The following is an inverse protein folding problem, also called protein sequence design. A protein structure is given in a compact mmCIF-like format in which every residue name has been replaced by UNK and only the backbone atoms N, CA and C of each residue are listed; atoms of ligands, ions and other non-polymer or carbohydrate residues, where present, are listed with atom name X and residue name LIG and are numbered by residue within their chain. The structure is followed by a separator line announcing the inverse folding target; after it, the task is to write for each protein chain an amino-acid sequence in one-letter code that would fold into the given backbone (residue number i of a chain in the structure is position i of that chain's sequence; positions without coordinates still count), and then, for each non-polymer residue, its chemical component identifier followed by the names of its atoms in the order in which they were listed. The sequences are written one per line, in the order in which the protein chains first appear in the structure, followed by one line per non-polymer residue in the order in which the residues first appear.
data_IF_143259919419
#
_entry.id   IF_143259919419
#
_cell.length_a   1.000
_cell.length_b   1.000
_cell.length_c   1.000
_cell.angle_alpha   90.00
_cell.angle_beta   90.00
_cell.angle_gamma   90.00
#
_symmetry.space_group_name_H-M   'P 1'
#
loop_
_entity.id
_entity.type
_entity.pdbx_description
1 polymer ?
#
# COMPACT_ATOMS: atom_id res chain seq x y z
N UNK A 1 14.89 -15.16 11.76
CA UNK A 1 14.38 -13.66 11.56
C UNK A 1 13.75 -13.21 10.35
N UNK A 2 13.08 -13.60 9.72
CA UNK A 2 12.13 -13.27 8.19
C UNK A 2 12.03 -12.30 7.46
N UNK A 3 12.79 -10.96 8.21
CA UNK A 3 13.34 -9.44 7.86
C UNK A 3 14.88 -10.04 7.87
N UNK A 4 15.98 -9.13 6.80
CA UNK A 4 16.84 -8.89 7.09
C UNK A 4 16.73 -7.23 7.48
N UNK A 5 16.90 -7.37 9.30
CA UNK A 5 16.73 -5.99 9.73
C UNK A 5 18.03 -5.30 9.98
N UNK A 6 17.73 -4.24 9.07
CA UNK A 6 18.45 -3.20 9.09
C UNK A 6 18.32 -2.70 10.07
N UNK A 7 18.92 -3.26 11.24
CA UNK A 7 18.90 -2.49 12.82
C UNK A 7 19.20 -1.24 13.10
N UNK A 8 19.21 -0.22 11.92
CA UNK A 8 20.23 0.72 12.05
C UNK A 8 18.31 1.84 12.55
N UNK A 9 17.65 1.78 12.13
CA UNK A 9 16.56 2.72 12.57
C UNK A 9 15.13 1.85 12.38
N UNK A 10 14.30 1.47 13.29
CA UNK A 10 13.00 1.21 13.67
C UNK A 10 12.72 2.55 14.44
N UNK A 11 11.60 3.03 13.82
CA UNK A 11 11.12 4.74 14.01
C UNK A 11 9.58 4.53 14.36
N UNK A 12 8.98 4.99 15.15
CA UNK A 12 7.74 4.80 15.67
C UNK A 12 7.24 6.56 15.83
N UNK A 13 5.95 6.33 15.38
CA UNK A 13 5.46 8.14 15.52
C UNK A 13 3.63 8.17 14.97
N UNK A 14 2.70 9.32 15.56
CA UNK A 14 1.69 9.16 15.56
C UNK A 14 1.65 10.40 13.96
N UNK A 15 0.78 9.46 12.61
CA UNK A 15 -0.14 9.83 11.97
C UNK A 15 -0.94 11.35 12.46
N UNK A 16 -0.95 12.42 12.68
CA UNK A 16 -2.19 13.03 13.00
C UNK A 16 -3.24 13.57 11.86
N UNK A 17 -2.51 13.75 10.52
CA UNK A 17 -3.65 13.80 9.28
C UNK A 17 -2.85 13.31 8.22
N UNK A 18 -3.85 13.03 7.19
CA UNK A 18 -3.46 12.47 5.92
C UNK A 18 -2.01 13.51 5.32
N UNK A 19 -1.54 14.23 5.35
CA UNK A 19 -0.09 15.11 5.17
C UNK A 19 0.76 14.16 5.50
N UNK A 20 0.41 13.92 6.52
CA UNK A 20 1.66 12.64 7.75
C UNK A 20 2.06 11.91 7.25
N UNK A 21 0.38 11.13 6.22
CA UNK A 21 1.33 9.83 5.23
C UNK A 21 2.03 10.07 3.99
N UNK A 22 1.53 10.82 2.95
CA UNK A 22 2.40 11.50 2.00
C UNK A 22 3.65 12.09 2.81
N UNK A 23 3.80 13.04 3.45
CA UNK A 23 5.49 13.47 3.57
C UNK A 23 5.96 12.42 4.56
N UNK A 24 5.81 11.56 5.52
CA UNK A 24 6.50 10.87 6.20
C UNK A 24 6.36 9.13 5.61
N UNK A 25 5.66 8.95 4.67
CA UNK A 25 5.93 7.49 4.57
C UNK A 25 5.65 7.73 2.83
N UNK A 26 5.63 8.12 2.23
CA UNK A 26 5.19 8.32 0.61
C UNK A 26 6.62 8.90 -0.44
N UNK A 27 6.53 9.88 0.64
CA UNK A 27 7.80 11.21 0.08
C UNK A 27 9.16 9.91 0.39
N UNK A 28 10.09 10.59 -0.89
CA UNK A 28 11.46 10.62 -0.68
C UNK A 28 12.09 11.77 0.24
N UNK A 29 13.18 11.01 1.01
CA UNK A 29 14.13 11.94 2.21
C UNK A 29 14.44 13.03 1.33
N UNK A 30 15.04 13.17 0.34
CA UNK A 30 15.72 13.70 -0.23
C UNK A 30 15.37 14.58 -1.03
N UNK A 31 14.15 14.41 -2.20
CA UNK A 31 13.68 14.89 -3.03
C UNK A 31 12.83 15.64 -2.55
N UNK A 32 11.77 15.23 -1.80
CA UNK A 32 10.69 15.48 -1.11
C UNK A 32 9.28 15.04 -1.76
N UNK A 33 9.52 14.56 -2.78
CA UNK A 33 8.79 14.04 -4.40
C UNK A 33 8.59 12.53 -3.70
N UNK A 34 6.67 12.51 -4.03
CA UNK A 34 6.06 11.26 -3.79
C UNK A 34 6.80 9.99 -4.85
N UNK A 35 7.07 8.98 -4.04
CA UNK A 35 8.14 8.05 -4.76
C UNK A 35 6.53 6.62 -5.48
N UNK A 36 6.87 7.18 -6.86
CA UNK A 36 6.48 6.28 -7.73
C UNK A 36 6.41 4.40 -7.61
N UNK A 37 6.42 3.99 -6.11
CA UNK A 37 6.79 2.90 -5.80
C UNK A 37 5.30 1.89 -5.99
N UNK A 38 5.58 0.68 -6.39
CA UNK A 38 4.53 -0.97 -5.79
C UNK A 38 4.83 -0.96 -4.33
N UNK A 39 3.41 -1.21 -3.88
CA UNK A 39 3.64 -2.12 -2.71
C UNK A 39 2.57 -3.18 -2.17
N UNK A 40 3.43 -3.91 -1.52
CA UNK A 40 2.49 -5.43 -0.96
C UNK A 40 1.94 -5.37 0.20
N UNK A 41 0.43 -5.21 0.17
CA UNK A 41 0.30 -5.01 1.69
C UNK A 41 -0.69 -6.10 2.09
N UNK A 42 -1.33 -6.29 3.24
CA UNK A 42 -2.22 -6.77 4.40
C UNK A 42 -3.18 -6.04 5.10
N UNK A 43 -4.39 -5.58 5.17
CA UNK A 43 -4.71 -5.44 6.48
C UNK A 43 -5.66 -6.41 7.07
N UNK A 44 -5.29 -6.42 8.97
CA UNK A 44 -6.16 -6.95 9.49
C UNK A 44 -6.72 -5.92 10.11
N UNK A 45 -7.93 -6.85 11.42
CA UNK A 45 -7.93 -6.65 12.40
C UNK A 45 -8.17 -4.90 12.79
N UNK A 46 -6.35 -4.37 12.90
CA UNK A 46 -5.99 -3.14 13.76
C UNK A 46 -4.81 -2.75 13.04
N UNK A 47 -4.12 -3.14 12.10
CA UNK A 47 -3.14 -3.14 11.53
C UNK A 47 -3.57 -3.14 9.73
N UNK A 48 -2.77 -2.22 9.30
CA UNK A 48 -1.99 -2.23 7.74
C UNK A 48 -0.75 -1.92 7.76
N UNK A 49 -0.18 -3.32 7.23
CA UNK A 49 1.55 -3.94 7.03
C UNK A 49 1.41 -4.09 5.77
N UNK A 50 2.73 -3.10 5.19
CA UNK A 50 3.29 -3.09 3.96
C UNK A 50 4.51 -3.28 3.64
N UNK A 51 5.17 -3.08 2.31
CA UNK A 51 6.54 -3.16 1.41
C UNK A 51 6.46 -2.73 0.11
N UNK A 52 7.43 -2.29 -0.06
CA UNK A 52 8.23 -2.14 -1.44
C UNK A 52 8.25 -2.78 -2.02
N UNK A 53 7.36 -3.52 -3.34
CA UNK A 53 7.44 -4.65 -4.31
C UNK A 53 8.69 -4.27 -5.33
N UNK A 54 9.49 -4.51 -4.95
CA UNK A 54 11.04 -4.71 -6.16
C UNK A 54 11.80 -3.41 -6.09
N UNK A 55 12.74 -3.28 -5.56
CA UNK A 55 14.17 -3.32 -5.89
C UNK A 55 15.56 -4.17 -5.58
N UNK A 56 15.64 -4.75 -5.73
CA UNK A 56 16.60 -5.99 -5.50
C UNK A 56 17.08 -6.90 -4.18
N UNK A 57 16.35 -8.00 -4.30
CA UNK A 57 16.89 -8.60 -3.13
C UNK A 57 16.01 -9.98 -3.17
N UNK A 58 16.50 -10.59 -4.10
CA UNK A 58 16.62 -12.35 -4.63
C UNK A 58 16.48 -13.30 -2.56
N UNK A 59 14.95 -13.36 -2.68
CA UNK A 59 14.28 -14.96 -2.18
C UNK A 59 13.17 -14.43 -1.89
N UNK A 60 12.55 -15.29 -3.35
CA UNK A 60 10.90 -15.90 -3.27
C UNK A 60 11.02 -16.70 -2.90
N UNK A 61 11.26 -17.43 -1.39
CA UNK A 61 10.61 -18.87 -1.11
C UNK A 61 9.52 -18.58 -0.25
N UNK A 62 8.91 -17.33 0.07
CA UNK A 62 7.66 -17.03 1.16
C UNK A 62 6.96 -15.47 -0.06
N UNK A 63 5.59 -16.03 0.05
CA UNK A 63 4.74 -14.67 -0.52
C UNK A 63 5.22 -13.18 0.53
N UNK A 64 5.26 -12.68 0.21
CA UNK A 64 5.07 -11.11 0.80
C UNK A 64 4.20 -10.77 1.84
N UNK A 65 3.24 -11.23 1.32
CA UNK A 65 1.27 -11.08 1.82
C UNK A 65 1.18 -12.18 3.04
N UNK A 66 1.79 -13.64 2.74
CA UNK A 66 2.09 -14.44 4.05
C UNK A 66 3.33 -14.08 5.45
N UNK A 67 4.26 -12.95 5.08
CA UNK A 67 5.48 -12.43 5.57
C UNK A 67 4.23 -11.59 6.57
N UNK A 68 3.65 -10.83 5.71
CA UNK A 68 2.91 -9.37 6.44
C UNK A 68 1.74 -9.92 7.45
N UNK A 69 1.27 -10.91 6.91
CA UNK A 69 0.36 -11.55 7.56
C UNK A 69 0.61 -12.77 9.01
N UNK A 70 2.16 -12.57 9.18
CA UNK A 70 2.73 -13.81 9.69
C UNK A 70 1.86 -14.88 9.93
N UNK A 71 1.76 -15.60 8.41
CA UNK A 71 1.35 -16.61 8.14
C UNK A 71 -0.04 -17.36 9.06
N UNK A 72 -0.72 -15.79 9.03
CA UNK A 72 -2.45 -16.07 9.49
C UNK A 72 -3.02 -16.81 8.50
N UNK A 73 -4.22 -17.47 8.58
CA UNK A 73 -5.01 -18.48 7.52
C UNK A 73 -6.08 -17.63 7.33
N UNK A 74 -6.06 -15.89 7.51
CA UNK A 74 -6.63 -15.01 7.18
C UNK A 74 -6.33 -13.53 7.09
N UNK A 75 -6.91 -13.47 6.45
CA UNK A 75 -6.56 -11.53 6.88
C UNK A 75 -8.15 -10.99 6.37
N UNK A 76 -7.92 -9.37 6.50
CA UNK A 76 -9.57 -8.68 5.92
C UNK A 76 -9.35 -7.86 4.64
N UNK A 77 -8.10 -7.86 4.46
CA UNK A 77 -7.42 -7.61 2.94
C UNK A 77 -6.28 -7.34 2.62
N UNK A 78 -5.83 -8.05 1.05
CA UNK A 78 -4.47 -7.61 0.63
C UNK A 78 -4.49 -7.99 -1.07
N UNK A 79 -3.36 -7.27 -0.70
CA UNK A 79 -3.16 -6.99 -2.32
C UNK A 79 -2.02 -6.39 -2.77
N UNK A 80 -1.61 -5.17 -3.68
CA UNK A 80 -0.99 -4.42 -3.62
C UNK A 80 -1.69 -3.08 -4.02
N UNK A 81 -0.76 -1.81 -3.57
CA UNK A 81 -1.12 -0.46 -4.44
C UNK A 81 0.22 -0.26 -4.24
N UNK A 82 -0.23 1.40 -5.09
CA UNK A 82 0.32 2.65 -5.30
C UNK A 82 0.11 3.95 -5.27
N UNK A 83 0.97 4.74 -5.15
CA UNK A 83 0.23 6.14 -5.24
C UNK A 83 0.86 6.77 -7.13
N UNK A 84 -0.58 7.42 -7.39
CA UNK A 84 -0.30 7.83 -8.56
C UNK A 84 -0.92 9.47 -9.12
N UNK A 85 -0.57 10.53 -9.51
CA UNK A 85 -1.15 11.65 -9.82
C UNK A 85 -2.74 11.70 -10.11
N UNK A 86 -3.87 12.25 -9.52
CA UNK A 86 -5.42 11.96 -9.30
C UNK A 86 -5.59 12.08 -10.97
N UNK A 87 -5.20 13.55 -11.65
CA UNK A 87 -5.55 13.56 -12.96
C UNK A 87 -4.06 13.06 -13.87
N UNK A 88 -3.84 12.04 -14.08
CA UNK A 88 -2.44 11.70 -14.57
C UNK A 88 -1.57 12.45 -15.02
N UNK A 89 -0.27 11.50 -15.54
CA UNK A 89 1.14 11.95 -15.10
C UNK A 89 1.39 13.18 -16.09
N UNK A 90 0.17 13.56 -17.26
CA UNK A 90 0.95 14.75 -17.76
C UNK A 90 0.08 16.15 -17.35
N UNK A 91 -0.59 16.33 -15.78
CA UNK A 91 -0.52 17.15 -15.43
C UNK A 91 -0.09 17.23 -14.16
N UNK A 92 1.12 18.24 -14.10
CA UNK A 92 1.27 18.80 -13.11
C UNK A 92 0.75 18.98 -11.94
N UNK A 93 -0.18 18.86 -10.95
CA UNK A 93 -0.97 18.82 -10.26
C UNK A 93 -0.37 18.00 -8.94
N UNK A 94 -0.31 18.66 -7.56
CA UNK A 94 -0.03 18.21 -6.38
C UNK A 94 -1.18 17.17 -5.70
N UNK A 95 -1.92 16.93 -6.32
CA UNK A 95 -3.11 16.08 -6.30
C UNK A 95 -2.79 14.35 -6.35
N UNK A 96 -2.67 13.99 -5.29
CA UNK A 96 -1.86 12.28 -6.06
C UNK A 96 -3.34 11.40 -5.22
N UNK A 97 -3.85 10.02 -5.22
CA UNK A 97 -4.39 9.37 -5.17
C UNK A 97 -3.63 7.82 -5.05
N UNK A 98 -3.96 7.23 -4.01
CA UNK A 98 -3.45 5.61 -3.39
C UNK A 98 -4.84 4.66 -4.55
N UNK A 99 -4.18 3.84 -5.13
CA UNK A 99 -4.66 2.94 -6.09
C UNK A 99 -4.74 1.59 -5.49
N UNK A 100 -5.07 0.88 -4.84
CA UNK A 100 -5.04 -0.52 -4.12
C UNK A 100 -5.91 -1.64 -5.18
N UNK A 101 -5.47 -2.41 -5.49
CA UNK A 101 -5.88 -3.99 -5.86
C UNK A 101 -6.27 -5.12 -5.02
N UNK A 102 -6.73 -6.30 -5.31
CA UNK A 102 -6.65 -7.38 -4.59
C UNK A 102 -5.62 -8.53 -5.56
N UNK A 103 -4.95 -7.86 -5.46
CA UNK A 103 -3.34 -8.88 -5.98
C UNK A 103 -2.71 -9.55 -5.08
N UNK A 104 -3.09 -10.55 -4.51
CA UNK A 104 -1.98 -11.37 -3.39
C UNK A 104 -2.42 -12.83 -3.27
N UNK A 105 -2.79 -13.59 -4.59
CA UNK A 105 -3.09 -14.83 -4.58
C UNK A 105 -3.73 -15.49 -3.32
N UNK A 106 -2.52 -15.85 -2.84
CA UNK A 106 -3.44 -16.33 -1.47
C UNK A 106 -4.32 -15.94 -0.40
N UNK A 107 -4.24 -14.73 -0.03
CA UNK A 107 -5.24 -13.74 0.52
C UNK A 107 -6.75 -13.13 -0.29
N UNK A 108 -6.46 -13.02 -1.95
CA UNK A 108 -7.16 -12.47 -2.69
C UNK A 108 -8.50 -12.11 -2.16
N UNK A 109 -9.28 -10.77 -1.11
CA UNK A 109 -10.37 -10.56 -1.41
C UNK A 109 -11.34 -10.71 -2.50
N UNK A 110 -12.59 -10.99 -2.21
CA UNK A 110 -13.57 -10.93 -3.20
C UNK A 110 -14.04 -9.52 -3.69
N UNK A 111 -14.29 -9.07 -5.04
CA UNK A 111 -14.31 -7.74 -5.91
C UNK A 111 -15.17 -7.19 -4.61
N UNK A 112 -16.92 -7.62 -3.90
CA UNK A 112 -17.50 -6.86 -3.62
C UNK A 112 -16.92 -6.27 -2.15
N UNK A 113 -15.76 -7.06 -1.98
CA UNK A 113 -15.03 -5.89 -0.99
C UNK A 113 -14.24 -5.08 -0.52
N UNK A 114 -13.61 -4.60 -1.91
CA UNK A 114 -12.99 -3.50 -2.24
C UNK A 114 -13.13 -1.87 -2.12
N UNK A 115 -14.81 -2.06 -2.08
CA UNK A 115 -15.71 -1.03 -2.03
C UNK A 115 -15.36 -0.80 -0.26
N UNK A 116 -15.58 -2.02 0.67
CA UNK A 116 -15.35 -1.36 1.61
C UNK A 116 -14.21 -1.37 2.26
N UNK A 117 -12.67 -1.58 1.78
CA UNK A 117 -11.60 -1.45 1.38
C UNK A 117 -11.15 0.24 1.46
N UNK A 118 -11.99 0.73 0.45
CA UNK A 118 -11.96 2.21 0.06
C UNK A 118 -12.77 3.15 1.13
N UNK A 119 -13.91 2.62 1.57
CA UNK A 119 -14.42 3.11 2.30
C UNK A 119 -14.04 2.91 3.93
N UNK A 120 -13.23 1.69 4.65
CA UNK A 120 -12.35 1.99 5.62
C UNK A 120 -11.50 2.88 5.47
N UNK A 121 -10.08 3.19 4.32
CA UNK A 121 -8.95 3.64 4.31
C UNK A 121 -9.78 5.49 4.48
N UNK A 122 -10.84 5.82 3.78
CA UNK A 122 -10.88 7.12 3.55
C UNK A 122 -11.50 7.58 4.70
N UNK A 123 -11.91 6.48 6.47
CA UNK A 123 -12.72 6.54 7.04
C UNK A 123 -11.64 6.67 8.01
N UNK A 124 -10.73 5.90 7.67
CA UNK A 124 -9.03 6.17 8.95
C UNK A 124 -8.41 7.47 8.70
N UNK A 125 -8.16 7.91 7.57
CA UNK A 125 -7.72 9.03 6.65
C UNK A 125 -8.38 9.95 5.85
N UNK A 126 -9.42 10.90 7.06
CA UNK A 126 -9.91 11.95 5.98
C UNK A 126 -9.08 12.54 5.10
N UNK A 127 -9.83 12.68 3.92
CA UNK A 127 -9.13 13.43 2.72
C UNK A 127 -7.69 12.77 2.21
N UNK A 128 -7.73 11.33 2.42
CA UNK A 128 -6.84 10.46 1.45
C UNK A 128 -7.97 9.99 0.24
N UNK A 129 -7.04 10.21 -1.16
CA UNK A 129 -8.21 10.06 -2.22
C UNK A 129 -7.85 8.76 -2.66
N UNK A 130 -8.94 7.47 -2.38
CA UNK A 130 -8.55 5.88 -2.75
C UNK A 130 -9.85 5.77 -3.56
N UNK A 131 -8.78 4.89 -4.64
CA UNK A 131 -9.26 4.04 -5.96
C UNK A 131 -8.93 2.82 -5.80
N UNK A 132 -10.08 1.96 -6.13
CA UNK A 132 -9.95 0.30 -5.90
C UNK A 132 -10.34 0.04 -7.21
N UNK A 133 -9.62 -1.23 -7.48
CA UNK A 133 -9.61 -1.85 -8.78
C UNK A 133 -9.70 -3.45 -9.05
N UNK A 134 -10.47 -4.59 -9.50
CA UNK A 134 -9.61 -5.75 -9.52
C UNK A 134 -8.60 -5.49 -10.48
N UNK A 135 -7.65 -6.47 -9.70
CA UNK A 135 -6.13 -6.85 -10.53
C UNK A 135 -6.37 -6.97 -12.19
N UNK A 136 -7.17 -7.57 -12.50
CA UNK A 136 -7.87 -7.53 -14.05
C UNK A 136 -8.11 -6.37 -14.77
N UNK A 137 -8.59 -5.69 -13.73
CA UNK A 137 -8.91 -4.08 -14.24
C UNK A 137 -7.39 -3.38 -15.34
N UNK A 138 -7.98 -3.05 -16.44
CA UNK A 138 -6.60 -2.54 -17.49
C UNK A 138 -6.50 -1.05 -17.04
N UNK A 139 -7.60 -0.19 -15.98
CA UNK A 139 -6.60 0.91 -15.33
C UNK A 139 -6.04 0.89 -13.97
N UNK A 140 -5.37 -0.36 -14.07
CA UNK A 140 -4.73 -0.32 -12.90
C UNK A 140 -3.15 0.19 -13.34
N UNK A 141 -2.77 -0.01 -14.73
CA UNK A 141 -1.59 0.10 -15.07
C UNK A 141 -1.76 1.53 -15.87
N UNK A 142 -2.54 2.49 -15.78
CA UNK A 142 -2.64 3.99 -16.15
C UNK A 142 -2.13 5.03 -15.06
#
# INVERSE_FOLDING_TARGET
MLYGRTIKTNQMGRLNNVNDLWTLIFSDEKTKRIRSCIYTYIINDNTWRFSETGVGYFTDFASKHALHANCCESVLYAGQFHPRPRFGWDRCDDEWELVFDNWSGTYAPCLDLLKNLKDLLEFNFPGLNVVTYDFKNPLLRE
#
